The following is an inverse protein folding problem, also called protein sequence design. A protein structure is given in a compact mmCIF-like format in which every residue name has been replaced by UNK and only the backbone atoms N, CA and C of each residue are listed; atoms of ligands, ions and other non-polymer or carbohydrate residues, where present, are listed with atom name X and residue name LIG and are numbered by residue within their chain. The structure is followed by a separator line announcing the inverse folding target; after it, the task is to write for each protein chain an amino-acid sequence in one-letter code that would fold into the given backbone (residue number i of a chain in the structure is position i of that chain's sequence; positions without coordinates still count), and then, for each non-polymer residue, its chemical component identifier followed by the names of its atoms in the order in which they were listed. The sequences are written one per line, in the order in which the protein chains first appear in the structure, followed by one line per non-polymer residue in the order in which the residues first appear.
data_IF_525996923626
#
_entry.id   IF_525996923626
#
_cell.length_a   1.000
_cell.length_b   1.000
_cell.length_c   1.000
_cell.angle_alpha   90.00
_cell.angle_beta   90.00
_cell.angle_gamma   90.00
#
_symmetry.space_group_name_H-M   'P 1'
#
loop_
_entity.id
_entity.type
_entity.pdbx_description
1 polymer ?
#
# COMPACT_ATOMS: atom_id res chain seq x y z
N UNK A 1 -10.54 -4.33 -5.67
CA UNK A 1 -9.81 -2.77 -6.13
C UNK A 1 -8.56 -2.79 -5.02
N UNK A 2 -8.15 -2.07 -6.49
CA UNK A 2 -6.62 -1.81 -5.51
C UNK A 2 -6.57 -0.29 -6.05
N UNK A 3 -5.84 0.54 -4.86
CA UNK A 3 -5.69 2.07 -5.18
C UNK A 3 -3.81 2.20 -5.00
N UNK A 4 -3.93 3.10 -6.82
CA UNK A 4 -2.51 3.29 -6.86
C UNK A 4 -2.22 5.23 -6.60
N UNK A 5 -0.91 5.36 -6.88
CA UNK A 5 -0.66 7.09 -6.58
C UNK A 5 0.81 6.90 -5.42
N UNK A 6 1.12 8.46 -6.03
CA UNK A 6 2.69 8.55 -5.00
C UNK A 6 1.69 8.48 -3.47
N UNK A 7 3.16 8.62 -2.50
CA UNK A 7 2.47 8.90 -1.49
C UNK A 7 1.84 10.28 -0.95
N UNK A 8 1.22 10.47 -0.39
CA UNK A 8 0.89 12.09 -0.05
C UNK A 8 -0.22 12.36 -1.33
N UNK A 9 -0.34 11.50 -1.60
CA UNK A 9 -1.39 11.75 -3.02
C UNK A 9 -3.04 11.88 -1.86
N UNK A 10 -3.37 11.17 -0.73
CA UNK A 10 -4.53 11.17 -0.40
C UNK A 10 -5.31 9.50 -0.28
N UNK A 11 -4.28 9.02 -1.06
CA UNK A 11 -4.98 7.49 -0.95
C UNK A 11 -5.82 7.10 0.01
N UNK A 12 -5.57 6.98 1.35
CA UNK A 12 -5.91 6.85 2.76
C UNK A 12 -7.26 7.21 2.74
N UNK A 13 -6.96 8.55 2.59
CA UNK A 13 -8.36 9.58 2.80
C UNK A 13 -9.75 9.02 2.02
N UNK A 14 -9.00 8.65 1.04
CA UNK A 14 -9.78 8.36 -0.14
C UNK A 14 -10.31 6.82 -0.07
N UNK A 15 -9.38 6.18 0.21
CA UNK A 15 -9.79 4.86 0.43
C UNK A 15 -10.42 4.53 1.86
N UNK A 16 -10.53 5.32 2.47
CA UNK A 16 -11.86 5.05 3.34
C UNK A 16 -13.30 5.65 3.04
N UNK A 17 -13.06 6.17 2.49
CA UNK A 17 -14.74 7.10 1.82
C UNK A 17 -15.04 5.95 1.11
N UNK A 18 -14.14 5.55 0.00
CA UNK A 18 -14.80 4.53 -1.42
C UNK A 18 -15.03 3.02 -0.02
N UNK A 19 -14.50 2.82 0.70
CA UNK A 19 -14.74 1.48 1.35
C UNK A 19 -16.30 1.70 1.93
N UNK A 20 -16.19 2.99 2.74
CA UNK A 20 -17.28 3.21 3.48
C UNK A 20 -18.69 2.83 2.47
N UNK A 21 -18.58 3.33 1.52
CA UNK A 21 -19.11 4.30 0.90
C UNK A 21 -19.76 2.27 -0.31
N UNK A 22 -19.19 1.51 -0.85
CA UNK A 22 -19.41 0.15 -1.15
C UNK A 22 -19.31 -0.99 -0.16
N UNK A 23 -19.08 -0.40 1.12
CA UNK A 23 -19.44 -1.67 1.93
C UNK A 23 -18.14 -2.70 2.05
N UNK A 24 -17.08 -2.39 1.66
CA UNK A 24 -15.61 -3.27 1.48
C UNK A 24 -15.05 -2.71 2.19
N UNK A 25 -14.19 -3.53 2.59
CA UNK A 25 -12.81 -3.61 4.05
C UNK A 25 -12.04 -2.75 2.98
N UNK A 26 -11.00 -1.62 3.44
CA UNK A 26 -10.35 -0.81 3.82
C UNK A 26 -8.80 -1.62 4.33
N UNK A 27 -7.87 -2.14 3.45
CA UNK A 27 -6.96 -2.28 3.65
C UNK A 27 -5.61 -2.04 3.25
N UNK A 28 -5.00 -1.11 4.29
CA UNK A 28 -3.45 -0.50 4.29
C UNK A 28 -2.43 -0.84 4.56
N UNK A 29 -1.67 -1.86 3.31
CA UNK A 29 -0.16 -1.98 4.16
C UNK A 29 0.80 -1.62 4.76
N UNK A 30 0.26 0.30 4.27
CA UNK A 30 1.15 0.93 5.42
C UNK A 30 1.08 1.35 6.56
N UNK A 31 -0.23 1.41 7.48
CA UNK A 31 -0.95 0.81 8.21
C UNK A 31 -0.46 -0.50 8.84
N UNK A 32 -0.50 -1.72 8.25
CA UNK A 32 -0.89 -2.70 8.79
C UNK A 32 1.28 -2.80 9.44
N UNK A 33 2.13 -2.75 8.35
CA UNK A 33 3.46 -2.40 8.87
C UNK A 33 3.79 -1.30 10.17
N UNK A 34 3.15 0.06 10.28
CA UNK A 34 3.34 1.05 10.99
C UNK A 34 2.64 0.16 12.43
N UNK A 35 1.53 -0.20 12.94
CA UNK A 35 0.92 -1.27 13.69
C UNK A 35 2.08 -2.63 14.42
N UNK A 36 2.38 -3.37 13.49
CA UNK A 36 3.52 -4.16 13.68
C UNK A 36 4.77 -3.68 14.31
N UNK A 37 4.95 -2.72 13.61
CA UNK A 37 6.19 -1.57 14.42
C UNK A 37 6.29 -0.91 15.67
N UNK A 38 4.55 -0.41 16.08
CA UNK A 38 4.12 0.03 17.38
C UNK A 38 4.38 -1.13 18.26
N UNK A 39 3.89 -2.17 18.17
CA UNK A 39 3.52 -3.46 18.94
C UNK A 39 4.91 -4.45 19.27
N UNK A 40 6.07 -4.26 18.14
CA UNK A 40 7.20 -4.78 18.18
C UNK A 40 6.99 -5.88 17.36
N UNK A 41 6.26 -6.44 17.07
CA UNK A 41 6.31 -7.67 16.34
C UNK A 41 7.36 -8.17 15.66
N UNK A 42 7.60 -9.47 15.40
CA UNK A 42 9.09 -9.57 14.16
C UNK A 42 8.81 -8.94 12.68
N UNK A 43 7.63 -9.07 12.29
CA UNK A 43 7.32 -8.35 11.43
C UNK A 43 7.61 -6.42 11.67
N UNK A 44 7.56 -6.22 12.20
CA UNK A 44 7.35 -4.57 13.10
C UNK A 44 9.26 -4.28 12.85
N UNK A 45 9.87 -5.19 13.40
CA UNK A 45 11.00 -5.13 13.65
C UNK A 45 12.13 -5.22 12.13
N UNK A 46 11.82 -6.22 11.70
CA UNK A 46 12.08 -6.22 9.97
C UNK A 46 11.60 -5.06 9.10
N UNK A 47 10.68 -4.97 9.58
CA UNK A 47 10.63 -3.53 8.43
C UNK A 47 10.53 -1.83 8.91
N UNK A 48 10.95 -1.82 9.99
CA UNK A 48 11.17 -0.51 10.80
C UNK A 48 12.10 0.48 10.50
N UNK A 49 13.47 -0.05 10.15
CA UNK A 49 14.89 0.29 9.50
C UNK A 49 14.09 0.58 7.56
N UNK A 50 13.63 -0.35 7.22
CA UNK A 50 13.08 -0.02 5.74
C UNK A 50 12.39 1.52 5.76
N UNK A 51 11.31 1.04 6.54
CA UNK A 51 10.41 2.15 6.72
C UNK A 51 10.86 3.78 6.79
N UNK A 52 11.26 3.58 7.87
CA UNK A 52 12.41 4.91 8.28
C UNK A 52 12.92 5.62 7.62
N UNK A 53 14.07 4.85 6.80
CA UNK A 53 14.62 5.10 5.28
C UNK A 53 13.84 5.24 4.10
N UNK A 54 12.62 5.26 4.59
CA UNK A 54 11.65 5.25 3.37
C UNK A 54 11.52 3.96 1.79
N UNK A 55 12.48 3.19 2.21
CA UNK A 55 12.09 2.05 1.63
C UNK A 55 11.17 1.43 1.11
N UNK A 56 10.64 0.33 0.38
CA UNK A 56 10.00 -1.11 0.34
C UNK A 56 10.42 -2.13 1.23
N UNK A 57 9.28 -2.77 2.08
CA UNK A 57 9.66 -3.93 2.53
C UNK A 57 9.71 -4.77 1.34
N UNK A 58 10.56 -6.07 1.78
CA UNK A 58 10.63 -7.01 0.91
C UNK A 58 9.48 -7.43 0.23
N UNK A 59 9.27 -8.00 -1.02
CA UNK A 59 7.74 -8.55 -1.98
C UNK A 59 7.68 -9.85 -1.07
N UNK A 60 8.20 -10.86 -0.79
CA UNK A 60 7.86 -12.41 0.09
C UNK A 60 7.07 -12.07 1.52
N UNK A 61 7.74 -10.89 2.13
CA UNK A 61 7.23 -10.85 3.38
C UNK A 61 5.80 -9.90 3.25
N UNK A 62 5.36 -8.45 2.03
CA UNK A 62 4.45 -8.26 1.80
C UNK A 62 3.37 -9.03 1.16
N UNK A 63 3.78 -10.02 -0.05
CA UNK A 63 2.73 -11.01 -0.38
C UNK A 63 2.28 -11.57 0.66
N UNK A 64 3.21 -12.36 1.56
CA UNK A 64 2.58 -13.11 2.67
C UNK A 64 1.77 -12.18 3.77
N UNK A 65 2.05 -10.87 4.01
CA UNK A 65 0.97 -10.24 4.36
C UNK A 65 -0.57 -10.11 4.02
N UNK A 66 0.00 -9.79 2.83
CA UNK A 66 -1.68 -9.66 1.68
C UNK A 66 -2.10 -10.72 1.68
N UNK A 67 -1.50 -12.27 1.23
CA UNK A 67 -2.44 -13.18 1.28
C UNK A 67 -3.21 -14.05 2.52
N UNK A 68 -2.65 -13.56 3.36
CA UNK A 68 -2.97 -13.73 4.81
C UNK A 68 -4.45 -12.86 5.36
N UNK A 69 -3.93 -11.46 4.78
CA UNK A 69 -5.45 -10.82 5.05
C UNK A 69 -6.39 -11.05 3.80
N UNK A 70 -5.74 -11.62 2.87
CA UNK A 70 -7.11 -11.68 1.90
C UNK A 70 -7.84 -12.70 1.71
N UNK A 71 -7.21 -13.47 3.21
CA UNK A 71 -8.29 -14.58 3.27
C UNK A 71 -9.28 -14.67 4.27
N UNK A 72 -8.98 -13.69 4.75
CA UNK A 72 -10.23 -13.72 6.05
C UNK A 72 -11.97 -13.58 6.02
N UNK A 73 -12.37 -13.98 6.70
CA UNK A 73 -13.68 -14.00 6.15
C UNK A 73 -14.41 -12.72 6.00
N UNK A 74 -14.00 -11.31 6.56
CA UNK A 74 -14.63 -10.18 6.25
C UNK A 74 -14.26 -10.15 5.09
N UNK A 75 -13.03 -9.75 4.42
CA UNK A 75 -12.88 -9.88 3.11
C UNK A 75 -13.32 -10.76 2.00
N UNK A 76 -13.62 -12.15 2.06
CA UNK A 76 -14.42 -13.23 1.55
C UNK A 76 -15.60 -12.55 0.76
N UNK A 77 -15.74 -11.95 2.23
CA UNK A 77 -17.55 -11.39 2.24
C UNK A 77 -17.94 -10.19 1.56
N UNK A 78 -17.15 -9.19 2.13
CA UNK A 78 -17.17 -8.13 1.84
C UNK A 78 -16.96 -7.14 0.75
N UNK A 79 -15.60 -8.00 0.27
CA UNK A 79 -14.84 -7.21 -1.02
C UNK A 79 -13.59 -6.22 0.07
N UNK A 80 -12.93 -5.99 -0.75
CA UNK A 80 -11.39 -5.53 -0.75
C UNK A 80 -10.81 -4.31 -1.19
N UNK A 81 -10.25 -3.08 -0.54
CA UNK A 81 -9.76 -1.82 -1.40
C UNK A 81 -8.24 -1.54 -0.64
N UNK A 82 -7.12 -2.14 -1.66
CA UNK A 82 -5.97 -2.43 -0.93
C UNK A 82 -5.27 -1.25 -1.41
N UNK A 83 -4.88 -0.36 -0.41
CA UNK A 83 -4.04 0.69 -0.42
C UNK A 83 -2.46 0.27 -0.19
N UNK A 84 -1.75 0.72 -1.16
CA UNK A 84 -0.17 0.71 -0.74
C UNK A 84 0.58 -0.99 -1.63
N UNK A 85 -0.43 -2.04 -2.17
CA UNK A 85 -0.06 -2.92 -2.60
C UNK A 85 -0.84 -2.55 -3.72
N UNK A 86 -0.50 -3.79 -5.13
CA UNK A 86 0.82 -3.96 -5.44
C UNK A 86 1.69 -2.22 -5.31
N UNK A 87 3.13 -2.72 -5.06
CA UNK A 87 3.81 -2.00 -5.65
C UNK A 87 5.28 -1.84 -6.54
N UNK A 88 5.14 -3.35 -6.57
CA UNK A 88 6.10 -3.84 -7.81
C UNK A 88 5.51 -4.54 -8.67
N UNK A 89 5.93 -4.98 -10.30
CA UNK A 89 5.48 -6.27 -10.64
C UNK A 89 5.17 -7.59 -10.37
N UNK A 90 6.05 -7.89 -9.53
CA UNK A 90 6.01 -9.12 -9.00
C UNK A 90 5.15 -9.38 -8.11
N UNK A 91 5.14 -8.20 -7.15
CA UNK A 91 4.16 -7.89 -6.19
C UNK A 91 2.31 -8.00 -7.09
N UNK A 92 2.14 -7.43 -8.37
CA UNK A 92 1.00 -7.46 -9.10
C UNK A 92 0.68 -9.02 -9.42
N UNK A 93 2.00 -9.64 -9.71
CA UNK A 93 1.42 -10.95 -10.28
C UNK A 93 1.31 -11.82 -8.83
N UNK A 94 1.89 -11.43 -7.67
CA UNK A 94 1.57 -12.56 -6.81
C UNK A 94 0.07 -12.30 -6.34
N UNK A 95 -0.10 -10.60 -6.29
CA UNK A 95 -1.65 -10.82 -6.39
C UNK A 95 -2.58 -11.82 -7.57
N UNK A 96 -2.38 -11.29 -8.20
CA UNK A 96 -3.34 -12.21 -9.51
C UNK A 96 -3.74 -13.45 -9.11
N UNK A 97 -1.91 -14.32 -8.37
CA UNK A 97 -2.38 -15.49 -8.03
C UNK A 97 -3.23 -15.81 -6.65
N UNK A 98 -2.62 -14.83 -5.72
CA UNK A 98 -3.37 -14.81 -3.94
C UNK A 98 -4.55 -14.93 -4.76
N UNK A 99 -5.53 -13.69 -5.86
CA UNK A 99 -7.17 -13.73 -5.87
C UNK A 99 -7.31 -14.44 -6.54
N UNK A 100 -6.65 -15.66 -7.48
CA UNK A 100 -7.48 -16.68 -8.19
C UNK A 100 -7.04 -17.58 -7.16
N UNK A 101 -6.14 -18.06 -6.30
CA UNK A 101 -6.30 -19.67 -5.35
C UNK A 101 -7.65 -19.38 -4.75
N UNK A 102 -8.18 -17.75 -4.10
CA UNK A 102 -9.23 -17.45 -3.45
C UNK A 102 -10.81 -16.93 -4.36
N UNK A 103 -10.76 -17.92 -5.98
CA UNK A 103 -11.12 -17.80 -6.64
C UNK A 103 -11.95 -16.15 -6.67
N UNK A 104 -11.04 -15.40 -6.88
CA UNK A 104 -12.07 -14.00 -6.62
C UNK A 104 -10.61 -12.99 -8.02
N UNK A 105 -11.23 -11.91 -8.49
CA UNK A 105 -10.15 -11.08 -9.24
C UNK A 105 -9.83 -10.19 -9.17
N UNK A 106 -9.73 -9.31 -9.64
CA UNK A 106 -9.49 -7.69 -9.43
C UNK A 106 -10.20 -7.26 -10.39
N UNK A 107 -11.02 -6.25 -9.87
CA UNK A 107 -12.42 -5.89 -10.16
C UNK A 107 -12.11 -4.15 -10.78
N UNK A 108 -11.09 -3.47 -10.14
CA UNK A 108 -10.52 -2.30 -10.80
C UNK A 108 -9.46 -1.75 -10.05
N UNK A 109 -8.57 -0.85 -10.90
CA UNK A 109 -7.56 -0.27 -10.51
C UNK A 109 -7.58 1.46 -10.43
N UNK A 110 -7.28 2.10 -9.51
CA UNK A 110 -7.51 3.62 -9.63
C UNK A 110 -6.44 3.88 -9.28
N UNK A 111 -6.20 5.01 -9.93
CA UNK A 111 -4.91 5.89 -9.76
C UNK A 111 -5.07 7.39 -9.42
N UNK A 112 -4.31 7.56 -8.20
CA UNK A 112 -4.57 9.06 -7.80
C UNK A 112 -3.70 9.67 -8.36
N UNK A 113 -3.24 10.17 -9.33
CA UNK A 113 -2.59 11.02 -9.64
C UNK A 113 -2.18 12.59 -9.17
N UNK A 114 -1.07 12.93 -8.37
CA UNK A 114 -1.14 14.17 -7.95
C UNK A 114 0.37 15.09 -8.07
N UNK A 115 0.31 16.00 -8.14
CA UNK A 115 2.07 16.76 -8.81
C UNK A 115 3.01 16.30 -7.74
N UNK A 116 4.25 16.08 -8.08
CA UNK A 116 5.23 15.90 -6.81
C UNK A 116 5.31 16.73 -5.84
N UNK A 117 5.01 18.17 -6.36
CA UNK A 117 5.33 19.16 -5.97
C UNK A 117 4.45 19.45 -4.16
N UNK A 118 3.24 18.61 -5.52
CA UNK A 118 2.38 18.85 -3.90
C UNK A 118 1.91 17.40 -3.00
N UNK A 119 2.43 16.56 -3.06
CA UNK A 119 2.83 15.23 -2.87
C UNK A 119 4.00 15.73 -1.36
N UNK A 120 4.99 16.47 -1.88
CA UNK A 120 5.65 16.26 -0.99
C UNK A 120 5.25 17.59 -0.18
N UNK A 121 4.84 18.73 -0.61
CA UNK A 121 4.77 19.49 0.80
C UNK A 121 3.33 18.78 1.58
N UNK A 122 2.68 18.01 1.14
CA UNK A 122 1.84 17.14 2.38
C UNK A 122 2.28 16.13 2.94
N UNK A 123 3.40 15.47 2.95
CA UNK A 123 3.90 14.98 3.45
C UNK A 123 4.77 15.35 4.26
N UNK A 124 5.38 16.02 4.22
CA UNK A 124 6.32 17.57 5.53
C UNK A 124 5.07 18.03 6.36
N UNK A 125 3.74 18.70 5.73
CA UNK A 125 3.10 19.06 6.69
C UNK A 125 1.92 18.07 7.49
N UNK A 126 2.12 16.60 7.33
CA UNK A 126 1.47 16.12 7.60
C UNK A 126 2.06 15.33 9.28
N UNK A 127 3.49 15.25 9.64
CA UNK A 127 4.02 15.28 10.90
C UNK A 127 4.16 13.52 11.11
N UNK A 128 4.71 12.51 10.09
CA UNK A 128 4.39 11.68 10.68
C UNK A 128 6.25 11.45 10.56
N UNK A 129 6.49 10.65 12.03
CA UNK A 129 7.73 10.14 11.97
C UNK A 129 8.79 10.06 11.25
N UNK A 130 8.55 8.83 10.10
CA UNK A 130 8.99 8.23 9.19
C UNK A 130 8.78 9.27 7.83
N UNK A 131 8.40 10.87 7.99
CA UNK A 131 8.55 11.79 6.88
C UNK A 131 9.59 12.77 7.03
N UNK A 132 11.29 11.96 6.99
CA UNK A 132 12.12 13.07 6.61
C UNK A 132 12.27 13.19 5.45
N UNK A 133 12.47 14.48 4.93
CA UNK A 133 13.25 15.21 3.51
C UNK A 133 13.83 13.63 2.48
N UNK A 134 14.61 13.29 3.51
CA UNK A 134 15.38 12.18 2.37
C UNK A 134 14.42 11.16 2.68
N UNK A 135 13.67 10.31 3.31
CA UNK A 135 12.58 9.31 3.28
C UNK A 135 11.83 9.58 2.11
N UNK A 136 11.08 11.29 2.24
CA UNK A 136 10.03 11.20 1.06
C UNK A 136 11.03 11.00 -0.44
N UNK A 137 11.82 11.92 -0.45
CA UNK A 137 12.50 11.87 -1.51
C UNK A 137 12.84 10.10 -2.05
N UNK A 138 13.28 9.50 -1.53
CA UNK A 138 13.54 8.27 -1.83
C UNK A 138 12.62 7.42 -2.06
N UNK A 139 10.76 7.86 -1.12
CA UNK A 139 9.75 6.92 -1.31
C UNK A 139 9.38 7.58 -3.04
N UNK A 140 9.84 9.29 -3.44
CA UNK A 140 8.91 9.54 -4.82
C UNK A 140 9.82 8.93 -5.33
N UNK A 141 11.02 8.74 -5.77
CA UNK A 141 11.42 8.07 -6.74
C UNK A 141 11.66 6.43 -6.31
N UNK A 142 11.49 5.66 -5.45
CA UNK A 142 10.87 4.22 -5.56
C UNK A 142 9.16 4.06 -6.34
N UNK A 143 8.59 5.09 -6.28
CA UNK A 143 7.11 5.38 -6.78
C UNK A 143 7.49 5.15 -8.70
N UNK A 144 8.37 6.12 -8.61
CA UNK A 144 8.37 6.69 -9.85
C UNK A 144 9.40 5.23 -10.83
N UNK A 145 10.03 4.88 -10.28
CA UNK A 145 10.75 3.31 -10.42
C UNK A 145 10.07 2.00 -11.21
N UNK A 146 9.32 2.09 -9.63
CA UNK A 146 8.68 0.48 -9.48
C UNK A 146 6.96 0.52 -9.97
N UNK A 147 6.83 1.85 -9.07
CA UNK A 147 5.51 1.79 -9.01
C UNK A 147 4.13 2.19 -10.19
N UNK A 148 4.96 2.95 -10.89
CA UNK A 148 4.44 3.79 -12.35
C UNK A 148 4.21 2.49 -13.06
N UNK A 149 5.42 2.05 -13.39
CA UNK A 149 5.10 0.94 -14.63
C UNK A 149 3.85 0.19 -14.20
N UNK A 150 3.10 -0.08 -13.10
CA UNK A 150 1.95 -0.93 -13.05
C UNK A 150 0.60 0.18 -13.89
N UNK A 151 0.98 1.14 -13.91
CA UNK A 151 -0.26 1.65 -14.87
C UNK A 151 -0.38 1.02 -16.34
N UNK A 152 0.79 0.70 -16.60
CA UNK A 152 0.90 0.12 -18.06
C UNK A 152 0.59 -1.55 -18.25
N UNK A 153 0.82 -2.00 -17.00
CA UNK A 153 0.59 -3.71 -16.79
C UNK A 153 -0.56 -3.94 -16.49
#
# INVERSE_FOLDING_TARGET
MVILGRQGSGKGTQSARVAAAFGCVHVSTGDVLRAAVAEGTELGRQAAEIMESGGLVGDDIMNGVVAERLAADDIVTGGVLLDGYPRTADQADALERILADLGQSLTLAVDLDVPVDEVRARMLGRGREDDTPEAIDRRLALYEEQTRPLLDW
#
